data_IF_617301634663
#
_entry.id   IF_617301634663
#
_cell.length_a   1.000
_cell.length_b   1.000
_cell.length_c   1.000
_cell.angle_alpha   90.00
_cell.angle_beta   90.00
_cell.angle_gamma   90.00
#
_symmetry.space_group_name_H-M   'P 1'
#
loop_
_entity.id
_entity.type
_entity.pdbx_description
1 polymer ?
#
# COMPACT_ATOMS: atom_id res chain seq x y z
N UNK A 1 -12.27 -22.67 -13.13
CA UNK A 1 -13.87 -22.68 -12.63
C UNK A 1 -14.01 -21.34 -11.77
N UNK A 2 -14.17 -20.41 -12.73
CA UNK A 2 -14.37 -18.87 -12.46
C UNK A 2 -15.81 -19.32 -11.12
N UNK A 3 -15.51 -18.45 -9.72
CA UNK A 3 -16.72 -18.24 -9.27
C UNK A 3 -17.53 -16.78 -9.17
N UNK A 4 -18.23 -17.37 -9.81
CA UNK A 4 -19.22 -15.80 -10.05
C UNK A 4 -19.91 -15.98 -9.32
N UNK A 5 -19.83 -15.18 -7.75
CA UNK A 5 -20.59 -14.62 -6.84
C UNK A 5 -21.62 -14.12 -7.95
N UNK A 6 -22.98 -14.50 -7.69
CA UNK A 6 -24.29 -13.60 -7.45
C UNK A 6 -24.41 -12.84 -6.29
N UNK A 7 -25.01 -11.27 -7.11
CA UNK A 7 -25.22 -10.23 -6.21
C UNK A 7 -26.60 -11.03 -5.24
N UNK A 8 -26.44 -11.68 -4.25
CA UNK A 8 -27.69 -11.65 -2.96
C UNK A 8 -26.83 -12.55 -2.23
N UNK A 9 -26.59 -12.62 -1.00
CA UNK A 9 -26.84 -13.36 0.42
C UNK A 9 -25.81 -12.41 1.40
N UNK A 10 -26.83 -12.28 2.41
CA UNK A 10 -25.91 -11.75 3.66
C UNK A 10 -25.32 -13.02 4.92
N UNK A 11 -24.85 -13.31 4.43
CA UNK A 11 -24.04 -15.02 5.02
C UNK A 11 -23.09 -14.61 5.92
N UNK A 12 -23.39 -14.78 7.35
CA UNK A 12 -22.08 -14.57 7.93
C UNK A 12 -21.25 -15.79 8.04
N UNK A 13 -20.01 -15.97 7.81
CA UNK A 13 -19.15 -16.92 7.91
C UNK A 13 -18.76 -17.78 9.43
N UNK A 14 -19.20 -18.79 8.95
CA UNK A 14 -18.89 -19.53 10.24
C UNK A 14 -17.81 -20.42 10.34
N UNK A 15 -16.74 -20.10 11.29
CA UNK A 15 -15.73 -20.42 11.53
C UNK A 15 -15.74 -21.36 13.48
N UNK A 16 -15.45 -22.52 13.34
CA UNK A 16 -15.70 -23.11 14.39
C UNK A 16 -16.84 -22.90 15.80
N UNK A 17 -18.13 -22.78 14.70
CA UNK A 17 -19.51 -22.42 15.27
C UNK A 17 -19.46 -21.18 16.28
N UNK A 18 -18.27 -20.43 15.55
CA UNK A 18 -18.58 -18.61 15.42
C UNK A 18 -18.57 -18.47 14.49
N UNK A 19 -19.41 -17.13 14.98
CA UNK A 19 -20.45 -15.66 13.56
C UNK A 19 -19.33 -14.84 13.77
N UNK A 20 -18.49 -14.88 12.75
CA UNK A 20 -17.59 -14.17 12.50
C UNK A 20 -18.14 -12.37 11.61
N UNK A 21 -18.24 -11.51 12.42
CA UNK A 21 -18.67 -10.19 11.80
C UNK A 21 -17.76 -9.96 9.95
N UNK A 22 -18.72 -9.76 9.35
CA UNK A 22 -17.62 -9.32 7.51
C UNK A 22 -17.30 -7.91 8.30
N UNK A 23 -15.98 -7.81 8.08
CA UNK A 23 -15.49 -6.23 7.93
C UNK A 23 -15.10 -6.12 6.63
N UNK A 24 -15.35 -4.36 6.36
CA UNK A 24 -15.40 -4.19 4.63
C UNK A 24 -13.50 -4.01 4.86
N UNK A 25 -12.44 -4.02 5.98
CA UNK A 25 -11.70 -3.56 5.68
C UNK A 25 -11.02 -4.57 6.80
N UNK A 26 -9.96 -5.44 5.98
CA UNK A 26 -8.86 -6.73 6.82
C UNK A 26 -7.34 -6.59 6.61
N UNK A 27 -6.72 -6.41 7.81
CA UNK A 27 -5.73 -6.14 7.72
C UNK A 27 -5.26 -7.73 7.80
N UNK A 28 -4.12 -8.08 6.96
CA UNK A 28 -3.62 -8.83 6.96
C UNK A 28 -2.11 -9.19 6.63
N UNK A 29 -0.69 -9.41 7.34
CA UNK A 29 0.62 -9.21 7.06
C UNK A 29 0.72 -7.99 7.00
N UNK A 30 0.35 -6.99 7.68
CA UNK A 30 0.64 -4.98 7.52
C UNK A 30 -0.23 -5.03 5.90
N UNK A 31 -0.57 -5.36 4.85
CA UNK A 31 -1.79 -5.20 4.14
C UNK A 31 -2.92 -5.43 4.48
N UNK A 32 -3.60 -4.01 3.59
CA UNK A 32 -5.13 -3.85 3.80
C UNK A 32 -6.19 -4.73 2.78
N UNK A 33 -7.04 -5.47 3.11
CA UNK A 33 -7.72 -6.28 2.00
C UNK A 33 -9.26 -5.82 2.32
N UNK A 34 -9.30 -5.01 1.18
CA UNK A 34 -10.93 -4.54 0.88
C UNK A 34 -12.21 -5.73 0.37
N UNK A 35 -13.28 -5.47 1.15
CA UNK A 35 -14.21 -6.57 0.95
C UNK A 35 -14.87 -7.13 -0.40
N UNK A 36 -14.51 -5.64 -1.44
CA UNK A 36 -15.04 -5.49 -2.67
C UNK A 36 -13.57 -6.44 -3.88
N UNK A 37 -12.38 -6.69 -2.94
CA UNK A 37 -11.06 -7.08 -3.82
C UNK A 37 -10.38 -5.64 -4.05
N UNK A 38 -11.00 -4.72 -3.58
CA UNK A 38 -10.31 -3.16 -4.22
C UNK A 38 -8.98 -3.06 -3.61
N UNK A 39 -7.77 -2.32 -4.12
CA UNK A 39 -6.15 -2.05 -3.86
C UNK A 39 -6.47 -0.65 -3.54
N UNK A 40 -7.48 0.04 -3.89
CA UNK A 40 -7.52 1.80 -3.71
C UNK A 40 -7.22 1.87 -2.18
N UNK A 41 -7.86 0.91 -1.10
CA UNK A 41 -7.38 1.71 0.09
C UNK A 41 -6.32 1.21 0.73
N UNK A 42 -5.12 -0.09 -0.01
CA UNK A 42 -4.13 -0.64 -0.28
C UNK A 42 -3.14 0.72 -0.16
N UNK A 43 -3.16 0.78 -1.45
CA UNK A 43 -2.31 1.77 -1.86
C UNK A 43 -2.24 3.28 -1.64
N UNK A 44 -3.30 3.76 -0.71
CA UNK A 44 -3.22 4.88 -0.12
C UNK A 44 -2.54 4.48 1.52
N UNK A 45 -2.64 3.88 1.60
CA UNK A 45 -2.39 2.85 3.14
C UNK A 45 -0.72 2.78 3.31
N UNK A 46 -0.18 2.70 1.97
CA UNK A 46 1.57 2.80 0.86
C UNK A 46 1.87 3.43 1.25
N UNK A 47 1.66 4.46 0.57
CA UNK A 47 1.63 5.65 0.34
C UNK A 47 1.94 6.58 1.33
N UNK A 48 0.74 6.63 2.42
CA UNK A 48 0.84 7.23 3.47
C UNK A 48 1.77 6.54 4.37
N UNK A 49 2.26 5.44 4.42
CA UNK A 49 3.17 5.15 5.26
C UNK A 49 5.10 5.51 4.84
N UNK A 50 4.86 5.25 3.42
CA UNK A 50 5.88 6.16 2.56
C UNK A 50 6.02 7.64 2.64
N UNK A 51 5.65 8.38 2.94
CA UNK A 51 5.16 9.37 3.41
C UNK A 51 5.43 9.73 4.63
N UNK A 52 5.16 8.96 5.84
CA UNK A 52 5.85 9.07 6.96
C UNK A 52 7.08 8.95 7.57
N UNK A 53 7.59 8.14 6.34
CA UNK A 53 9.13 7.25 6.12
C UNK A 53 9.89 8.46 5.50
N UNK A 54 9.36 9.37 4.64
CA UNK A 54 10.33 9.91 3.81
C UNK A 54 10.38 11.07 4.70
N UNK A 55 9.21 11.62 5.73
CA UNK A 55 8.97 12.75 6.99
C UNK A 55 10.44 12.46 7.69
N UNK A 56 10.58 11.32 7.96
CA UNK A 56 11.28 10.77 9.03
C UNK A 56 12.79 10.86 8.57
N UNK A 57 13.04 10.94 7.28
CA UNK A 57 14.50 10.37 6.59
C UNK A 57 14.49 12.62 5.82
N UNK A 58 14.20 13.27 6.33
CA UNK A 58 14.08 14.41 5.28
C UNK A 58 15.45 15.14 6.07
N UNK A 59 16.15 15.02 7.67
CA UNK A 59 17.10 15.17 7.89
C UNK A 59 18.64 14.61 6.92
N UNK A 60 18.37 13.52 6.21
CA UNK A 60 19.37 13.25 5.13
C UNK A 60 19.33 13.40 3.86
N UNK A 61 17.65 13.12 3.36
CA UNK A 61 17.17 13.43 2.04
C UNK A 61 17.67 14.79 1.72
N UNK A 62 17.02 15.64 2.57
CA UNK A 62 16.93 17.44 2.17
C UNK A 62 18.82 17.77 2.65
N UNK A 63 19.57 16.98 3.53
CA UNK A 63 20.62 17.77 3.92
C UNK A 63 21.81 18.36 2.54
N UNK A 64 22.13 19.67 2.52
CA UNK A 64 22.96 19.87 1.59
C UNK A 64 24.54 18.57 1.14
N UNK A 65 25.09 18.76 2.34
CA UNK A 65 26.20 18.00 2.81
C UNK A 65 26.63 16.60 2.07
N UNK A 66 25.32 15.81 2.16
CA UNK A 66 25.12 14.62 1.35
C UNK A 66 24.81 14.48 -0.06
N UNK A 67 25.90 13.49 -0.10
CA UNK A 67 25.96 13.30 -1.74
C UNK A 67 24.48 12.63 -2.36
N UNK A 68 23.80 13.08 -3.76
CA UNK A 68 22.50 12.75 -4.31
C UNK A 68 22.71 11.04 -4.81
N UNK A 69 23.98 10.55 -4.94
CA UNK A 69 23.82 9.23 -4.88
C UNK A 69 23.58 8.40 -3.81
N UNK A 70 24.41 8.93 -2.32
CA UNK A 70 23.53 8.26 -0.75
C UNK A 70 22.32 8.41 -1.22
N UNK A 71 21.88 9.87 -1.16
CA UNK A 71 20.12 9.67 -0.85
C UNK A 71 19.44 8.77 -1.93
N UNK A 72 19.75 9.16 -2.85
CA UNK A 72 19.07 7.79 -3.80
C UNK A 72 18.93 6.75 -3.17
N UNK A 73 19.83 5.99 -2.72
CA UNK A 73 19.97 4.64 -2.23
C UNK A 73 19.22 4.83 -1.03
N UNK A 74 19.40 5.96 -0.08
CA UNK A 74 18.49 5.58 1.08
C UNK A 74 17.04 5.88 1.02
N UNK A 75 16.59 6.53 -0.04
CA UNK A 75 15.37 6.61 -0.73
C UNK A 75 14.47 5.62 -1.12
N UNK A 76 15.49 5.05 -1.87
CA UNK A 76 15.10 3.83 -2.78
C UNK A 76 14.90 2.00 -1.54
N UNK A 77 15.99 2.37 -0.72
CA UNK A 77 15.97 1.79 0.41
C UNK A 77 15.07 1.65 1.58
N UNK A 78 14.47 2.77 1.49
CA UNK A 78 13.44 2.83 2.79
C UNK A 78 12.13 3.59 2.43
N UNK A 79 12.11 4.58 1.80
CA UNK A 79 10.72 5.18 1.15
C UNK A 79 10.11 3.97 0.42
N UNK A 80 10.86 4.07 -1.22
CA UNK A 80 10.46 3.41 -2.23
C UNK A 80 10.40 1.83 -1.75
N UNK A 81 10.75 1.47 -0.60
CA UNK A 81 10.68 -0.19 -0.17
C UNK A 81 9.30 -0.30 0.39
N UNK A 82 8.62 0.91 1.26
CA UNK A 82 7.49 0.33 1.60
C UNK A 82 6.09 0.95 1.23
N UNK A 83 6.44 2.11 -0.10
CA UNK A 83 5.34 1.98 -1.08
C UNK A 83 5.05 1.02 -1.50
N UNK A 84 6.15 0.45 -1.58
CA UNK A 84 5.89 -0.96 -2.98
C UNK A 84 5.85 -2.53 -2.15
N UNK A 85 5.49 -2.50 -0.88
CA UNK A 85 5.33 -3.99 0.03
C UNK A 85 3.92 -3.93 -0.20
N UNK A 86 4.46 -5.34 -1.09
CA UNK A 86 2.52 -6.13 -1.47
C UNK A 86 2.43 -5.76 -2.83
N UNK A 87 3.31 -5.11 -3.54
CA UNK A 87 2.95 -4.55 -4.88
C UNK A 87 3.24 -5.85 -5.97
N UNK A 88 3.81 -6.70 -5.70
CA UNK A 88 4.22 -8.50 -6.12
C UNK A 88 2.67 -8.54 -6.36
N UNK A 89 1.15 -8.31 -5.35
CA UNK A 89 -0.10 -9.03 -5.68
C UNK A 89 -0.99 -8.04 -6.33
N UNK A 90 -0.47 -7.09 -6.65
CA UNK A 90 -1.20 -5.86 -7.46
C UNK A 90 -1.51 -5.71 -8.64
N UNK A 91 -2.37 -5.85 -9.18
CA UNK A 91 -2.64 -5.81 -10.92
C UNK A 91 -2.59 -4.70 -11.35
N UNK A 92 -1.37 -4.55 -11.95
CA UNK A 92 -0.33 -2.98 -12.45
C UNK A 92 -1.52 -2.67 -13.49
N UNK A 93 -2.44 -1.44 -12.74
CA UNK A 93 -3.20 -0.73 -13.21
C UNK A 93 -2.76 0.82 -13.58
N UNK A 94 -2.89 1.61 -14.67
CA UNK A 94 -2.31 2.86 -14.84
C UNK A 94 -2.86 3.82 -13.78
N UNK A 95 -3.85 3.59 -12.99
CA UNK A 95 -4.15 4.48 -12.00
C UNK A 95 -3.31 4.14 -10.73
N UNK A 96 -2.76 2.98 -10.51
CA UNK A 96 -1.79 2.67 -9.18
C UNK A 96 -0.31 3.16 -9.83
N UNK A 97 -0.30 3.05 -11.04
CA UNK A 97 1.06 3.43 -11.26
C UNK A 97 1.34 5.03 -11.31
N UNK A 98 0.14 5.73 -11.76
CA UNK A 98 0.23 7.36 -11.88
C UNK A 98 0.15 7.84 -10.14
N UNK A 99 -0.87 6.91 -9.03
CA UNK A 99 -0.73 7.40 -8.13
C UNK A 99 0.35 7.18 -7.44
N UNK A 100 1.53 5.95 -7.46
CA UNK A 100 3.04 5.84 -7.06
C UNK A 100 3.89 7.05 -7.88
N UNK A 101 3.69 7.61 -8.87
CA UNK A 101 4.61 8.45 -9.59
C UNK A 101 4.32 9.69 -9.12
N UNK A 102 2.74 10.30 -8.81
CA UNK A 102 2.59 11.36 -8.08
C UNK A 102 3.26 11.65 -6.69
N UNK A 103 3.38 10.13 -6.11
CA UNK A 103 4.39 10.04 -4.70
C UNK A 103 5.71 10.64 -4.69
N UNK A 104 6.49 9.73 -5.62
CA UNK A 104 7.53 9.66 -6.24
C UNK A 104 8.06 11.17 -6.11
N UNK A 105 7.51 12.00 -7.40
CA UNK A 105 7.28 13.26 -7.77
C UNK A 105 7.15 14.33 -6.72
N UNK A 106 6.42 14.06 -5.76
CA UNK A 106 6.16 14.88 -4.75
C UNK A 106 7.33 14.52 -3.29
N UNK A 107 7.81 13.52 -3.34
CA UNK A 107 8.94 13.19 -2.69
C UNK A 107 10.44 13.35 -2.96
N UNK A 108 10.36 13.69 -4.36
CA UNK A 108 11.63 13.76 -4.71
C UNK A 108 12.44 15.31 -5.52
N UNK A 109 11.33 15.97 -5.01
CA UNK A 109 11.28 18.13 -5.37
C UNK A 109 12.01 18.24 -4.25
#
# INVERSE_FOLDING_TARGET
>A
MYMTTSLNELSTTQVDRNNLPRTEYFKYLGSTLSADGSLDHEVVCRINAAWLKWGAMTGVLCYKKISGRFKSKVYRAVVRSVALYGAESWPATEEVERRLSVMETKMLR
#
